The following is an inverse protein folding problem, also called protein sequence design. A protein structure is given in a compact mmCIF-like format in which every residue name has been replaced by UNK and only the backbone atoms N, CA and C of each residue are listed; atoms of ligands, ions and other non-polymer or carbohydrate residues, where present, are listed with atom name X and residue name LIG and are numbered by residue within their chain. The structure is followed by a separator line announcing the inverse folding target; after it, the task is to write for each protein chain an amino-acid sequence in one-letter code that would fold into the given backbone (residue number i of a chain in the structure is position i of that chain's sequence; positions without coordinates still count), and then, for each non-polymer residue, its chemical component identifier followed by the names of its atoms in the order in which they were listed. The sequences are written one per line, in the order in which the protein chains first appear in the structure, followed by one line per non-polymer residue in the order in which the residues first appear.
data_IF_893619489700
#
_entry.id   IF_893619489700
#
_cell.length_a   1.000
_cell.length_b   1.000
_cell.length_c   1.000
_cell.angle_alpha   90.00
_cell.angle_beta   90.00
_cell.angle_gamma   90.00
#
_symmetry.space_group_name_H-M   'P 1'
#
loop_
_entity.id
_entity.type
_entity.pdbx_description
1 polymer ?
#
# COMPACT_ATOMS: atom_id res chain seq x y z
N UNK A 1 -10.39 12.64 14.35
CA UNK A 1 -10.54 11.65 13.14
C UNK A 1 -11.83 10.25 13.88
N UNK A 2 -11.64 10.19 12.44
CA UNK A 2 -13.13 9.32 13.19
C UNK A 2 -12.68 7.71 12.48
N UNK A 3 -12.92 6.64 12.71
CA UNK A 3 -12.61 5.05 11.80
C UNK A 3 -14.05 5.03 11.97
N UNK A 4 -14.60 4.27 10.86
CA UNK A 4 -16.03 3.89 10.37
C UNK A 4 -15.85 2.47 10.35
N UNK A 5 -16.30 1.46 11.44
CA UNK A 5 -16.11 -0.04 11.58
C UNK A 5 -17.51 -0.39 11.50
N UNK A 6 -17.54 -1.17 11.15
CA UNK A 6 -18.75 -2.43 10.89
C UNK A 6 -18.60 -4.15 11.03
N UNK A 7 -19.48 -4.95 10.96
CA UNK A 7 -19.50 -6.19 11.00
C UNK A 7 -18.40 -6.82 10.08
N UNK A 8 -17.50 -8.07 10.80
CA UNK A 8 -16.87 -8.40 10.24
C UNK A 8 -15.72 -7.10 9.30
N UNK A 9 -15.11 -6.26 10.21
CA UNK A 9 -14.23 -5.64 9.59
C UNK A 9 -13.06 -6.03 10.05
N UNK A 10 -12.10 -5.50 9.06
CA UNK A 10 -10.73 -5.88 9.16
C UNK A 10 -9.87 -5.10 10.31
N UNK A 11 -9.70 -6.16 11.24
CA UNK A 11 -8.90 -5.76 12.78
C UNK A 11 -7.73 -5.32 12.38
N UNK A 12 -6.60 -5.90 11.59
CA UNK A 12 -5.49 -5.02 11.56
C UNK A 12 -5.55 -3.48 10.62
N UNK A 13 -6.69 -3.12 10.03
CA UNK A 13 -6.97 -1.92 9.51
C UNK A 13 -7.26 -1.14 9.98
N UNK A 14 -8.23 -1.70 11.16
CA UNK A 14 -8.43 -0.40 12.03
C UNK A 14 -7.47 -0.01 13.09
N UNK A 15 -6.63 -1.73 13.26
CA UNK A 15 -5.01 -1.19 14.63
C UNK A 15 -4.11 -0.58 13.84
N UNK A 16 -3.68 -0.63 12.84
CA UNK A 16 -2.48 0.10 12.27
C UNK A 16 -2.76 1.69 12.07
N UNK A 17 -4.01 2.31 11.50
CA UNK A 17 -4.45 3.38 11.55
C UNK A 17 -4.82 4.21 13.09
N UNK A 18 -5.05 3.02 13.82
CA UNK A 18 -5.57 3.70 15.20
C UNK A 18 -4.19 3.93 16.05
N UNK A 19 -3.00 2.68 15.65
CA UNK A 19 -1.95 2.86 16.67
C UNK A 19 -0.56 3.60 16.25
N UNK A 20 -0.90 3.80 14.83
CA UNK A 20 -0.42 4.73 14.59
C UNK A 20 -0.68 6.42 14.72
N UNK A 21 -1.70 6.75 14.75
CA UNK A 21 -2.11 8.20 15.15
C UNK A 21 -2.46 7.94 16.53
N UNK A 22 -2.53 7.10 17.61
CA UNK A 22 -2.18 7.70 19.16
C UNK A 22 -0.54 7.58 19.30
N UNK A 23 0.58 6.68 18.64
CA UNK A 23 1.62 6.82 18.62
C UNK A 23 2.12 8.36 18.55
N UNK A 24 1.30 8.83 17.31
CA UNK A 24 1.94 10.56 16.88
C UNK A 24 1.74 11.40 18.08
N UNK A 25 0.18 11.04 18.98
CA UNK A 25 0.30 11.56 19.76
C UNK A 25 1.19 12.04 21.38
N UNK A 26 1.58 10.26 21.66
CA UNK A 26 2.42 10.11 22.43
C UNK A 26 4.25 10.92 21.83
N UNK A 27 4.51 10.50 20.97
CA UNK A 27 5.81 11.03 20.57
C UNK A 27 6.02 12.85 20.06
N UNK A 28 4.90 12.97 19.56
CA UNK A 28 4.62 14.71 19.14
C UNK A 28 4.58 15.12 20.79
N UNK A 29 4.20 14.85 22.03
CA UNK A 29 4.55 15.07 23.26
C UNK A 29 3.22 15.82 23.52
N UNK A 30 2.08 15.42 23.15
CA UNK A 30 0.90 16.20 23.19
C UNK A 30 -0.48 15.36 22.12
N UNK A 31 -2.06 15.61 22.59
CA UNK A 31 -2.80 15.17 21.74
C UNK A 31 -2.75 16.34 20.63
N UNK A 32 -2.23 15.63 19.69
CA UNK A 32 -2.33 15.90 18.24
C UNK A 32 -3.68 15.63 17.21
N UNK A 33 -3.84 14.24 17.32
CA UNK A 33 -5.41 13.61 17.13
C UNK A 33 -6.06 13.14 18.17
N UNK A 34 -7.75 13.59 18.19
CA UNK A 34 -8.58 12.89 18.69
C UNK A 34 -9.13 11.84 17.93
N UNK A 35 -9.18 10.95 18.66
CA UNK A 35 -9.57 9.88 17.50
C UNK A 35 -10.71 8.38 18.02
N UNK A 36 -11.56 8.52 17.45
CA UNK A 36 -12.89 7.60 17.80
C UNK A 36 -13.18 6.84 16.57
N UNK A 37 -13.45 4.90 17.26
CA UNK A 37 -14.12 4.07 16.20
C UNK A 37 -15.67 4.17 16.70
N UNK A 38 -16.32 4.69 15.70
CA UNK A 38 -17.83 5.17 15.09
C UNK A 38 -18.24 3.77 14.43
N UNK A 39 -19.55 2.90 15.04
CA UNK A 39 -20.16 1.90 14.27
C UNK A 39 -21.79 2.47 14.59
N UNK A 40 -22.44 1.41 13.54
CA UNK A 40 -23.61 1.46 13.30
C UNK A 40 -24.89 1.54 14.80
N UNK A 41 -25.50 2.29 15.64
CA UNK A 41 -26.20 2.20 16.66
C UNK A 41 -24.77 2.17 17.99
N UNK A 42 -23.71 2.31 17.55
CA UNK A 42 -22.81 2.30 18.90
C UNK A 42 -22.25 1.32 19.24
N UNK A 43 -22.95 0.18 18.68
CA UNK A 43 -22.71 -1.33 18.80
C UNK A 43 -21.25 -2.07 19.00
N UNK A 44 -20.78 -2.79 19.38
CA UNK A 44 -19.92 -3.44 19.52
C UNK A 44 -19.86 -4.28 17.97
N UNK A 45 -18.56 -4.72 17.16
CA UNK A 45 -18.63 -5.22 16.26
C UNK A 45 -17.68 -6.55 16.23
N UNK A 46 -18.06 -7.46 15.70
CA UNK A 46 -17.13 -8.52 15.65
C UNK A 46 -16.47 -8.57 14.45
N UNK A 47 -15.03 -8.56 14.59
CA UNK A 47 -14.07 -7.84 13.51
C UNK A 47 -14.00 -9.53 12.86
N UNK A 48 -13.60 -9.33 11.34
CA UNK A 48 -13.47 -11.11 10.51
C UNK A 48 -12.66 -11.60 11.39
N UNK A 49 -11.87 -11.65 12.76
CA UNK A 49 -10.96 -12.70 13.23
C UNK A 49 -11.76 -13.26 14.61
N UNK A 50 -13.09 -12.72 14.90
CA UNK A 50 -13.68 -13.30 15.58
C UNK A 50 -13.71 -12.10 17.08
N UNK A 51 -12.57 -11.33 17.34
CA UNK A 51 -12.68 -10.44 17.91
C UNK A 51 -13.58 -9.36 18.54
N UNK A 52 -14.27 -8.78 19.31
CA UNK A 52 -14.93 -8.07 19.38
C UNK A 52 -14.28 -6.62 19.73
N UNK A 53 -14.46 -5.66 19.14
CA UNK A 53 -14.50 -4.23 19.38
C UNK A 53 -15.43 -3.41 19.71
N UNK A 54 -15.26 -2.56 20.73
CA UNK A 54 -16.28 -1.48 21.52
C UNK A 54 -15.95 -0.56 20.70
N UNK A 55 -17.28 0.15 20.37
CA UNK A 55 -17.33 2.15 19.37
C UNK A 55 -17.23 2.93 20.79
N UNK A 56 -16.34 3.68 20.33
CA UNK A 56 -16.64 4.71 21.23
C UNK A 56 -17.12 5.89 21.06
N UNK A 57 -17.89 5.93 19.48
CA UNK A 57 -19.39 6.71 19.16
C UNK A 57 -20.12 6.00 18.42
N UNK A 58 -21.70 6.33 18.21
CA UNK A 58 -22.65 6.59 17.74
C UNK A 58 -22.42 7.23 16.05
N UNK A 59 -22.55 5.94 15.22
CA UNK A 59 -21.84 6.68 13.84
C UNK A 59 -23.26 7.97 13.51
N UNK A 60 -24.27 7.52 13.79
CA UNK A 60 -25.49 8.19 13.38
C UNK A 60 -25.30 9.75 13.99
N UNK A 61 -24.67 9.60 14.89
CA UNK A 61 -24.59 11.02 16.14
C UNK A 61 -23.31 11.56 15.68
N UNK A 62 -22.47 11.20 15.25
CA UNK A 62 -20.37 11.64 14.81
C UNK A 62 -21.25 12.76 13.95
N UNK A 63 -20.49 14.03 14.46
CA UNK A 63 -21.00 15.69 13.95
C UNK A 63 -19.62 16.01 13.61
N UNK A 64 -19.54 17.07 12.33
CA UNK A 64 -17.89 17.70 11.86
C UNK A 64 -18.22 19.04 12.62
N UNK A 65 -17.33 19.63 12.48
CA UNK A 65 -16.17 19.28 11.58
C UNK A 65 -15.52 18.14 12.07
N UNK A 66 -15.10 17.77 10.73
CA UNK A 66 -13.90 16.57 11.01
C UNK A 66 -12.90 16.85 10.20
N UNK A 67 -11.32 16.43 10.48
CA UNK A 67 -10.27 16.50 10.07
C UNK A 67 -10.37 15.44 9.05
N UNK A 68 -10.28 14.05 9.34
CA UNK A 68 -10.26 12.65 8.29
C UNK A 68 -11.27 11.68 8.88
N UNK A 69 -12.30 11.43 8.06
CA UNK A 69 -13.18 10.18 8.52
C UNK A 69 -12.31 9.01 7.72
N UNK A 70 -12.05 7.83 8.12
CA UNK A 70 -11.35 6.22 7.74
C UNK A 70 -12.15 5.51 7.91
N UNK A 71 -12.78 4.45 6.89
CA UNK A 71 -13.40 3.61 6.42
C UNK A 71 -12.88 2.63 6.31
N UNK A 72 -13.27 1.25 7.52
CA UNK A 72 -12.47 0.50 7.79
C UNK A 72 -12.52 -0.93 6.25
N UNK A 73 -11.80 -1.50 5.92
CA UNK A 73 -12.25 -2.74 5.09
C UNK A 73 -12.65 -4.14 6.12
N UNK A 74 -12.40 -5.41 5.81
CA UNK A 74 -12.80 -6.81 6.05
C UNK A 74 -13.94 -7.38 5.19
N UNK A 75 -14.38 -8.24 5.35
CA UNK A 75 -14.94 -9.40 4.96
C UNK A 75 -16.36 -8.72 4.61
N UNK A 76 -16.87 -8.34 5.79
CA UNK A 76 -18.47 -7.81 5.82
C UNK A 76 -18.28 -6.47 4.49
N UNK A 77 -17.50 -6.02 4.05
CA UNK A 77 -17.16 -5.03 3.06
C UNK A 77 -18.46 -4.87 2.07
N UNK A 78 -19.41 -5.74 1.22
CA UNK A 78 -20.09 -6.08 0.85
C UNK A 78 -21.71 -5.76 1.42
N UNK A 79 -21.50 -6.08 2.76
CA UNK A 79 -23.01 -5.82 3.58
C UNK A 79 -23.00 -4.31 4.18
N UNK A 80 -21.87 -3.51 4.12
CA UNK A 80 -21.39 -2.56 4.54
C UNK A 80 -21.98 -1.56 3.80
N UNK A 81 -21.25 -1.98 2.32
CA UNK A 81 -21.54 -1.41 0.87
C UNK A 81 -23.13 -0.99 0.60
N UNK A 82 -23.95 -2.15 1.01
CA UNK A 82 -25.52 -2.37 0.77
C UNK A 82 -26.25 -1.73 1.90
N UNK A 83 -25.15 -1.46 3.30
CA UNK A 83 -26.57 -0.38 4.25
C UNK A 83 -26.66 0.65 3.93
N UNK A 84 -27.61 1.16 3.57
CA UNK A 84 -28.31 2.81 3.55
C UNK A 84 -27.91 3.49 4.29
N UNK A 85 -27.96 2.95 5.96
CA UNK A 85 -27.63 4.16 6.83
C UNK A 85 -26.10 4.21 6.84
N UNK A 86 -25.38 2.91 6.73
CA UNK A 86 -23.77 3.63 6.39
C UNK A 86 -23.14 4.64 5.60
N UNK A 87 -23.95 4.05 4.40
CA UNK A 87 -23.83 4.58 3.30
C UNK A 87 -24.24 6.40 3.58
N UNK A 88 -25.32 6.74 4.20
CA UNK A 88 -26.08 7.83 4.21
C UNK A 88 -24.94 8.56 5.34
N UNK A 89 -24.64 7.97 6.35
CA UNK A 89 -23.90 8.18 7.40
C UNK A 89 -22.02 9.02 7.08
N UNK A 90 -21.31 7.94 5.82
CA UNK A 90 -20.45 8.45 5.17
C UNK A 90 -20.36 9.08 4.36
N UNK A 91 -21.76 9.65 3.24
CA UNK A 91 -21.86 10.50 2.85
C UNK A 91 -22.03 11.72 3.16
N UNK A 92 -22.69 12.18 4.31
CA UNK A 92 -22.73 12.79 5.14
C UNK A 92 -21.26 13.48 5.84
N UNK A 93 -20.73 12.67 6.56
CA UNK A 93 -19.30 13.07 7.22
C UNK A 93 -18.17 13.26 6.18
N UNK A 94 -18.11 12.86 5.24
CA UNK A 94 -17.65 13.06 3.88
C UNK A 94 -17.60 14.56 3.71
N UNK A 95 -18.52 14.98 3.67
CA UNK A 95 -19.07 16.47 3.47
C UNK A 95 -18.61 17.41 4.04
N UNK A 96 -18.32 16.95 5.62
CA UNK A 96 -18.06 17.78 7.12
C UNK A 96 -16.42 17.25 7.04
N UNK A 97 -15.89 16.49 6.29
CA UNK A 97 -14.07 16.17 6.58
C UNK A 97 -13.17 17.39 5.74
N UNK A 98 -12.06 17.66 6.29
CA UNK A 98 -10.90 17.89 5.16
C UNK A 98 -10.48 16.93 4.48
N UNK A 99 -10.42 15.28 5.24
CA UNK A 99 -9.81 13.87 4.17
C UNK A 99 -11.31 13.21 4.28
N UNK A 100 -11.08 12.17 3.24
CA UNK A 100 -11.44 10.83 3.54
C UNK A 100 -10.87 9.87 3.40
N UNK A 101 -10.90 8.74 3.97
CA UNK A 101 -10.17 7.77 3.40
C UNK A 101 -10.91 6.07 3.92
N UNK A 102 -10.63 5.75 2.77
CA UNK A 102 -10.59 4.31 3.10
C UNK A 102 -9.17 2.99 3.39
N UNK A 103 -9.24 1.98 3.59
CA UNK A 103 -8.55 0.90 4.12
C UNK A 103 -8.62 -0.02 3.43
N UNK A 104 -7.95 -1.00 2.64
CA UNK A 104 -8.88 -2.48 1.94
C UNK A 104 -9.90 -2.03 1.26
N UNK A 105 -10.69 -2.99 1.67
CA UNK A 105 -12.17 -3.56 0.85
C UNK A 105 -13.21 -2.01 1.79
N UNK A 106 -12.49 -0.48 2.32
CA UNK A 106 -13.30 -0.03 2.89
C UNK A 106 -13.72 1.50 1.34
N UNK A 107 -12.76 1.04 0.05
CA UNK A 107 -12.67 1.54 -0.88
C UNK A 107 -14.16 1.33 -1.66
N UNK A 108 -14.76 0.28 -1.19
CA UNK A 108 -16.00 -0.56 -1.79
C UNK A 108 -17.25 0.75 -0.88
N UNK A 109 -17.16 0.69 0.32
CA UNK A 109 -18.44 1.34 0.84
C UNK A 109 -17.49 3.35 0.33
N UNK A 110 -16.90 3.63 0.03
CA UNK A 110 -16.92 5.01 -0.40
C UNK A 110 -17.11 5.04 -2.46
N UNK A 111 -17.30 3.92 -2.87
CA UNK A 111 -17.69 4.04 -3.89
C UNK A 111 -18.89 3.53 -4.10
N UNK A 112 -19.75 2.84 -3.06
CA UNK A 112 -21.53 2.98 -3.13
C UNK A 112 -21.88 4.10 -2.21
N UNK A 113 -20.90 5.21 -1.71
CA UNK A 113 -21.29 6.41 -1.30
C UNK A 113 -21.31 7.13 -2.41
N UNK A 114 -20.33 6.72 -3.46
CA UNK A 114 -20.26 7.97 -4.52
C UNK A 114 -19.29 8.88 -4.86
N UNK A 115 -18.53 8.69 -3.74
CA UNK A 115 -17.09 9.81 -3.17
C UNK A 115 -16.04 9.40 -4.24
N UNK A 116 -15.98 8.26 -4.69
CA UNK A 116 -15.20 7.48 -5.65
C UNK A 116 -15.16 7.96 -7.33
N UNK A 117 -16.11 8.25 -8.10
CA UNK A 117 -16.97 8.59 -9.14
C UNK A 117 -15.71 9.59 -9.81
N UNK A 118 -15.28 8.96 -10.85
CA UNK A 118 -14.40 10.02 -11.77
C UNK A 118 -13.08 9.66 -10.86
N UNK A 119 -12.73 9.19 -9.75
CA UNK A 119 -11.74 9.30 -8.63
C UNK A 119 -10.17 8.22 -9.57
N UNK A 120 -9.18 8.46 -9.10
CA UNK A 120 -8.69 7.34 -9.35
C UNK A 120 -8.28 6.68 -7.70
N UNK A 121 -8.74 4.98 -7.50
CA UNK A 121 -8.73 4.45 -6.08
C UNK A 121 -7.88 3.18 -6.33
N UNK A 122 -7.71 2.95 -5.11
CA UNK A 122 -7.06 1.43 -4.78
C UNK A 122 -8.09 0.59 -3.71
N UNK A 123 -7.79 -0.51 -3.77
CA UNK A 123 -8.17 -1.74 -2.52
C UNK A 123 -7.76 -2.36 -2.54
N UNK A 124 -7.93 -3.56 -1.70
CA UNK A 124 -6.90 -4.89 -2.00
C UNK A 124 -7.30 -5.30 -2.73
N UNK A 125 -6.28 -6.00 -3.50
CA UNK A 125 -5.63 -6.46 -5.03
C UNK A 125 -6.51 -7.75 -5.14
N UNK A 126 -6.72 -8.72 -4.25
CA UNK A 126 -7.83 -9.83 -4.22
C UNK A 126 -9.23 -9.20 -4.42
N UNK A 127 -9.72 -8.26 -3.99
CA UNK A 127 -10.93 -7.54 -4.41
C UNK A 127 -11.24 -6.97 -5.56
N UNK A 128 -9.62 -6.35 -5.92
CA UNK A 128 -10.11 -4.96 -7.07
C UNK A 128 -11.08 -4.96 -8.46
N UNK A 129 -10.84 -6.54 -9.01
CA UNK A 129 -11.54 -6.91 -9.81
C UNK A 129 -13.13 -7.18 -9.94
N UNK A 130 -13.41 -7.34 -8.57
CA UNK A 130 -14.83 -7.48 -7.98
C UNK A 130 -15.25 -6.38 -8.16
N UNK A 131 -15.15 -5.76 -7.17
CA UNK A 131 -14.96 -3.92 -6.97
C UNK A 131 -15.27 -2.79 -8.01
N UNK A 132 -14.16 -3.25 -8.65
CA UNK A 132 -14.00 -2.09 -10.17
C UNK A 132 -15.34 -2.80 -11.28
N UNK A 133 -15.99 -4.31 -11.28
CA UNK A 133 -16.78 -4.36 -11.99
C UNK A 133 -18.16 -3.78 -11.58
N UNK A 134 -18.61 -4.03 -10.27
CA UNK A 134 -19.64 -3.56 -9.27
C UNK A 134 -19.50 -1.46 -9.67
N UNK A 135 -18.41 -1.20 -9.67
CA UNK A 135 -18.53 0.36 -9.80
C UNK A 135 -17.90 0.75 -11.14
N UNK A 136 -18.14 0.63 -12.21
CA UNK A 136 -17.57 1.17 -13.28
C UNK A 136 -17.01 2.46 -13.51
N UNK A 137 -17.44 3.25 -12.84
CA UNK A 137 -17.39 4.69 -12.84
C UNK A 137 -15.92 5.14 -12.02
N UNK A 138 -15.31 4.21 -11.30
CA UNK A 138 -14.29 4.47 -10.53
C UNK A 138 -12.77 4.03 -11.16
N UNK A 139 -11.96 4.88 -11.00
CA UNK A 139 -10.88 4.12 -12.07
C UNK A 139 -9.89 3.37 -10.68
N UNK A 140 -10.18 2.30 -10.75
CA UNK A 140 -9.57 1.09 -9.52
C UNK A 140 -8.14 0.92 -10.48
N UNK A 141 -7.26 1.53 -9.36
CA UNK A 141 -6.00 0.43 -9.51
C UNK A 141 -5.78 -0.56 -8.49
N UNK A 142 -4.93 -1.21 -9.10
CA UNK A 142 -4.92 -2.55 -8.04
C UNK A 142 -3.18 -2.63 -7.55
N UNK A 143 -2.71 -2.07 -8.17
CA UNK A 143 -1.33 -2.18 -8.44
C UNK A 143 -0.48 -1.09 -6.81
N UNK A 144 -0.65 0.26 -6.77
CA UNK A 144 -0.17 1.11 -5.92
C UNK A 144 -1.09 0.78 -3.87
N UNK A 145 -0.06 0.73 -3.15
CA UNK A 145 -0.67 0.28 -1.70
C UNK A 145 -1.26 1.08 -1.18
N UNK A 146 -1.41 2.75 -2.12
CA UNK A 146 -2.43 3.62 -1.49
C UNK A 146 -2.29 4.72 -2.79
N UNK A 147 -3.35 5.38 -2.86
CA UNK A 147 -3.51 6.19 -3.84
C UNK A 147 -4.27 7.40 -3.22
N UNK A 148 -3.95 8.76 -3.62
CA UNK A 148 -4.24 9.99 -3.00
C UNK A 148 -5.15 10.44 -4.76
N UNK A 149 -6.14 11.30 -4.30
CA UNK A 149 -6.65 12.01 -5.48
C UNK A 149 -7.85 13.20 -4.89
N UNK A 150 -7.10 14.20 -4.73
CA UNK A 150 -7.67 15.28 -4.05
C UNK A 150 -7.60 15.35 -2.52
N UNK A 151 -8.90 15.31 -2.07
CA UNK A 151 -9.08 15.07 -0.51
C UNK A 151 -9.13 13.71 -0.30
N UNK A 152 -9.48 13.15 -1.07
CA UNK A 152 -9.54 11.31 -1.23
C UNK A 152 -8.55 10.67 -0.65
N UNK A 153 -8.15 9.99 -0.05
CA UNK A 153 -7.28 8.91 -0.32
C UNK A 153 -7.93 7.53 -0.26
N UNK A 154 -6.94 6.36 -0.36
CA UNK A 154 -7.50 5.04 -0.76
C UNK A 154 -6.37 4.10 -0.75
N UNK A 155 -6.34 2.85 0.34
CA UNK A 155 -5.28 2.52 0.60
C UNK A 155 -5.49 0.38 0.39
N UNK A 156 -4.43 -0.47 -0.06
CA UNK A 156 -4.63 -1.12 -0.31
C UNK A 156 -5.44 -2.06 1.51
N UNK A 157 -4.88 -1.35 2.29
CA UNK A 157 -5.23 -2.34 3.66
C UNK A 157 -4.19 -2.53 4.15
N UNK A 158 -4.15 -3.49 4.95
CA UNK A 158 -3.31 -4.07 6.37
C UNK A 158 -2.07 -3.53 6.25
N UNK A 159 -0.90 -4.42 6.31
CA UNK A 159 0.49 -2.44 6.20
C UNK A 159 0.17 -1.80 5.48
N UNK A 160 -0.52 -1.64 4.48
CA UNK A 160 -0.31 -0.21 3.33
C UNK A 160 -1.30 0.77 4.50
N UNK A 161 -2.24 0.23 5.49
CA UNK A 161 -2.76 1.02 6.04
C UNK A 161 -2.05 1.81 6.83
N UNK A 162 -0.71 1.30 7.41
CA UNK A 162 0.19 2.10 8.51
C UNK A 162 0.95 2.78 7.25
N UNK A 163 1.39 2.54 6.41
CA UNK A 163 1.82 3.43 5.26
C UNK A 163 1.28 4.98 5.21
N UNK A 164 -0.46 4.74 4.61
CA UNK A 164 -0.86 5.70 4.15
C UNK A 164 -1.51 6.42 5.55
N UNK A 165 -1.04 5.93 6.83
CA UNK A 165 -1.49 6.89 8.00
C UNK A 165 0.21 7.53 8.52
N UNK A 166 0.65 6.75 7.97
CA UNK A 166 2.07 7.86 8.28
C UNK A 166 2.18 8.65 7.34
N UNK A 167 1.72 8.54 5.82
CA UNK A 167 1.98 9.44 5.03
C UNK A 167 0.81 11.00 5.59
N UNK A 168 -0.19 10.82 6.35
CA UNK A 168 -1.43 11.38 7.06
C UNK A 168 -0.37 12.27 8.24
N UNK A 169 0.28 11.54 8.85
CA UNK A 169 0.86 12.14 9.94
C UNK A 169 1.99 13.07 9.20
N UNK A 170 2.86 12.56 8.09
CA UNK A 170 3.98 13.62 7.31
C UNK A 170 3.31 14.53 6.72
N UNK A 171 2.45 14.64 6.76
CA UNK A 171 1.60 15.53 5.76
C UNK A 171 1.17 16.87 7.27
N UNK A 172 0.74 16.43 7.90
CA UNK A 172 -0.15 17.27 9.22
C UNK A 172 0.96 17.61 10.14
N UNK A 173 2.21 16.99 10.44
CA UNK A 173 3.09 17.28 11.10
C UNK A 173 4.31 17.12 10.86
N UNK A 174 4.62 16.69 9.86
CA UNK A 174 6.06 17.06 9.06
C UNK A 174 7.00 15.41 9.31
N UNK A 175 7.78 15.08 8.47
CA UNK A 175 8.90 14.02 8.20
C UNK A 175 9.39 13.62 9.76
N UNK A 176 9.75 14.42 10.53
CA UNK A 176 10.39 14.09 11.99
C UNK A 176 9.36 13.19 12.75
N UNK A 177 8.46 13.69 13.15
CA UNK A 177 7.33 12.87 13.69
C UNK A 177 7.16 11.63 13.23
N UNK A 178 7.03 11.75 11.75
CA UNK A 178 6.17 10.41 11.20
C UNK A 178 7.44 9.41 11.38
N UNK A 179 8.51 9.63 10.92
CA UNK A 179 10.03 8.41 11.39
C UNK A 179 9.78 8.42 13.00
N UNK A 180 9.31 9.11 13.43
CA UNK A 180 9.12 8.50 15.17
C UNK A 180 8.47 7.62 15.37
N UNK A 181 7.12 8.04 14.87
CA UNK A 181 5.99 7.14 14.79
C UNK A 181 6.17 5.36 14.34
N UNK A 182 7.09 5.79 13.12
CA UNK A 182 7.43 4.70 12.13
C UNK A 182 8.40 3.47 13.14
N UNK A 183 9.41 4.18 13.43
CA UNK A 183 10.31 3.82 14.32
C UNK A 183 10.17 3.16 15.62
N UNK A 184 8.79 4.08 16.27
CA UNK A 184 7.97 3.10 17.98
C UNK A 184 7.28 1.85 17.34
N UNK A 185 6.45 1.77 15.98
CA UNK A 185 5.87 0.60 15.69
C UNK A 185 6.99 0.08 14.95
N UNK A 186 8.11 -0.02 15.28
CA UNK A 186 9.18 -1.03 14.78
C UNK A 186 8.59 -1.59 13.18
N UNK A 187 8.38 -0.31 12.19
CA UNK A 187 8.10 0.03 10.64
C UNK A 187 9.13 -0.46 10.33
N UNK A 188 9.98 -1.50 9.18
CA UNK A 188 11.23 -1.63 8.69
C UNK A 188 11.37 -0.74 7.55
N UNK A 189 10.40 -0.05 7.38
CA UNK A 189 10.13 0.35 5.64
C UNK A 189 8.91 1.17 5.51
N UNK A 190 8.65 2.53 5.53
CA UNK A 190 7.81 3.22 5.38
C UNK A 190 7.58 2.92 3.78
N UNK A 191 6.81 2.60 2.76
CA UNK A 191 6.61 2.78 1.50
C UNK A 191 5.77 3.94 0.88
N UNK A 192 6.10 4.59 -0.12
CA UNK A 192 5.65 5.44 -0.79
C UNK A 192 3.91 4.51 -1.68
N UNK A 193 3.46 5.80 -1.68
CA UNK A 193 1.98 5.46 -2.08
C UNK A 193 1.89 4.46 -3.55
N UNK A 194 2.85 4.87 -4.62
CA UNK A 194 2.99 4.53 -5.28
C UNK A 194 3.70 2.87 -5.86
N UNK A 195 4.20 2.18 -4.57
CA UNK A 195 4.90 1.03 -4.35
C UNK A 195 4.12 -0.18 -4.70
N UNK A 196 3.93 -1.15 -5.66
CA UNK A 196 3.04 -2.51 -5.91
C UNK A 196 2.73 -2.61 -4.36
N UNK A 197 1.64 -3.15 -4.44
CA UNK A 197 0.67 -4.32 -2.83
C UNK A 197 1.69 -5.23 -2.45
N UNK A 198 2.09 -6.11 -3.79
CA UNK A 198 3.23 -7.25 -3.59
C UNK A 198 4.24 -7.13 -4.24
N UNK A 199 5.16 -7.53 -3.35
CA UNK A 199 6.67 -7.38 -4.22
C UNK A 199 6.55 -8.70 -5.68
N UNK A 200 7.65 -8.32 -6.19
CA UNK A 200 7.53 -9.53 -7.38
C UNK A 200 7.70 -11.08 -6.88
N UNK A 201 8.25 -11.27 -5.59
CA UNK A 201 8.48 -12.90 -5.05
C UNK A 201 7.42 -13.26 -4.05
N UNK A 202 6.36 -12.18 -4.06
CA UNK A 202 4.86 -12.53 -3.36
C UNK A 202 3.87 -12.62 -4.09
N UNK A 203 3.64 -11.75 -5.31
CA UNK A 203 2.93 -11.65 -6.65
C UNK A 203 2.07 -12.91 -6.88
N UNK A 204 3.21 -13.71 -7.21
CA UNK A 204 3.15 -15.09 -7.64
C UNK A 204 2.93 -16.25 -7.17
N UNK A 205 2.46 -17.18 -7.40
CA UNK A 205 3.15 -18.97 -6.72
C UNK A 205 4.40 -18.61 -7.17
N UNK A 206 5.28 -19.54 -6.43
CA UNK A 206 6.99 -19.99 -7.27
C UNK A 206 6.73 -20.55 -8.47
N UNK A 207 7.03 -20.28 -9.48
CA UNK A 207 6.91 -20.60 -10.56
C UNK A 207 6.61 -22.39 -10.91
N UNK A 208 5.77 -23.24 -11.46
CA UNK A 208 5.53 -24.48 -11.82
C UNK A 208 6.91 -25.68 -12.29
N UNK A 209 7.23 -24.60 -13.32
CA UNK A 209 8.42 -24.43 -13.93
C UNK A 209 9.34 -24.94 -13.08
N UNK A 210 10.38 -26.06 -13.01
CA UNK A 210 11.79 -26.02 -12.40
C UNK A 210 12.54 -25.21 -12.97
N UNK A 211 12.62 -24.81 -14.49
CA UNK A 211 13.44 -23.74 -14.85
C UNK A 211 13.37 -22.99 -14.91
N UNK A 212 12.04 -22.31 -14.93
CA UNK A 212 11.93 -20.63 -14.57
C UNK A 212 12.36 -20.98 -13.19
N UNK A 213 11.80 -21.67 -11.97
CA UNK A 213 12.26 -21.08 -10.57
C UNK A 213 14.04 -20.68 -10.65
N UNK A 214 14.46 -21.71 -11.12
CA UNK A 214 15.94 -21.72 -11.07
C UNK A 214 16.38 -20.56 -11.47
N UNK A 215 15.97 -20.17 -12.48
CA UNK A 215 16.36 -18.90 -13.30
C UNK A 215 15.97 -17.65 -12.29
N UNK A 216 15.16 -17.76 -11.48
CA UNK A 216 14.56 -16.85 -10.76
C UNK A 216 15.40 -16.95 -9.84
N UNK A 217 15.99 -17.76 -8.61
CA UNK A 217 16.36 -17.49 -7.68
C UNK A 217 18.02 -17.47 -8.19
N UNK A 218 18.58 -17.49 -9.48
CA UNK A 218 19.79 -17.23 -10.30
C UNK A 218 19.66 -15.93 -10.40
N UNK A 219 18.81 -15.36 -10.86
CA UNK A 219 18.62 -13.44 -10.58
C UNK A 219 18.60 -13.17 -9.33
N UNK A 220 17.81 -13.42 -8.58
CA UNK A 220 17.73 -12.87 -6.93
C UNK A 220 19.25 -13.13 -6.20
N UNK A 221 20.10 -14.00 -6.50
CA UNK A 221 21.38 -13.66 -5.78
C UNK A 221 22.31 -13.29 -6.18
N UNK A 222 22.13 -13.02 -8.07
CA UNK A 222 23.16 -12.39 -8.33
C UNK A 222 23.03 -11.23 -9.29
N UNK A 223 22.30 -10.44 -8.21
CA UNK A 223 21.87 -9.22 -9.01
C UNK A 223 22.92 -8.07 -9.57
N UNK A 224 24.04 -8.01 -9.35
CA UNK A 224 25.56 -7.56 -9.64
C UNK A 224 25.91 -8.04 -11.30
N UNK A 225 25.50 -9.16 -11.91
CA UNK A 225 25.94 -9.87 -13.10
C UNK A 225 25.34 -9.49 -14.27
N UNK A 226 25.82 -10.44 -15.18
CA UNK A 226 25.19 -10.35 -16.55
C UNK A 226 23.49 -11.09 -16.34
N UNK A 227 22.69 -10.35 -16.47
CA UNK A 227 21.93 -11.01 -15.64
C UNK A 227 20.76 -10.39 -17.52
N UNK A 228 21.57 -10.69 -18.71
CA UNK A 228 21.02 -10.47 -20.01
C UNK A 228 20.11 -11.30 -20.36
N UNK A 229 18.76 -11.29 -21.13
CA UNK A 229 18.03 -12.40 -21.67
C UNK A 229 19.22 -13.08 -22.69
N UNK A 230 19.73 -13.12 -22.88
CA UNK A 230 20.73 -14.14 -23.80
C UNK A 230 22.22 -14.92 -22.84
N UNK A 231 22.37 -14.06 -21.60
CA UNK A 231 23.32 -14.88 -20.73
C UNK A 231 22.04 -15.90 -19.66
N UNK A 232 21.29 -15.36 -19.74
CA UNK A 232 19.84 -16.50 -18.84
C UNK A 232 19.78 -17.20 -19.67
N UNK A 233 19.31 -17.66 -20.96
CA UNK A 233 18.64 -18.30 -21.81
C UNK A 233 19.99 -19.28 -21.55
N UNK A 234 21.51 -18.76 -22.42
CA UNK A 234 22.52 -19.84 -21.88
C UNK A 234 22.89 -20.76 -20.83
N UNK A 235 22.63 -19.97 -19.62
CA UNK A 235 22.66 -20.88 -18.69
C UNK A 235 21.94 -21.62 -18.68
N UNK A 236 20.73 -21.55 -18.65
CA UNK A 236 19.49 -22.32 -18.82
C UNK A 236 19.39 -23.44 -19.39
N UNK A 237 19.83 -23.18 -20.89
CA UNK A 237 20.32 -24.20 -21.54
C UNK A 237 18.96 -24.49 -22.77
N UNK A 238 18.59 -23.13 -23.02
CA UNK A 238 17.52 -22.59 -23.59
C UNK A 238 17.69 -21.48 -24.61
N UNK A 239 16.74 -21.80 -25.99
CA UNK A 239 17.22 -19.73 -26.62
C UNK A 239 16.14 -18.53 -26.24
N UNK A 240 16.81 -17.91 -26.02
CA UNK A 240 16.07 -16.55 -25.58
C UNK A 240 14.54 -16.40 -25.77
N UNK A 241 14.30 -17.10 -26.81
CA UNK A 241 12.73 -16.76 -27.52
C UNK A 241 11.83 -17.83 -26.96
N UNK A 242 12.19 -18.99 -26.14
CA UNK A 242 11.81 -20.23 -25.40
C UNK A 242 12.14 -19.71 -23.73
N UNK A 243 12.88 -18.72 -23.07
CA UNK A 243 12.86 -18.02 -21.82
C UNK A 243 11.90 -17.26 -22.17
N UNK A 244 11.77 -16.43 -23.06
CA UNK A 244 10.99 -15.45 -22.95
C UNK A 244 9.29 -15.52 -23.03
N UNK A 245 9.11 -17.05 -23.82
CA UNK A 245 7.84 -17.29 -23.58
C UNK A 245 7.47 -18.18 -22.38
N UNK A 246 8.50 -18.70 -21.58
CA UNK A 246 8.05 -19.08 -20.23
C UNK A 246 8.21 -18.40 -19.26
N UNK A 247 8.60 -17.03 -19.26
CA UNK A 247 8.45 -16.10 -18.13
C UNK A 247 7.43 -15.18 -18.52
N UNK A 248 6.70 -15.38 -19.88
CA UNK A 248 5.81 -14.52 -20.42
C UNK A 248 4.60 -14.95 -19.79
N UNK A 249 4.44 -16.67 -20.06
CA UNK A 249 3.02 -17.79 -19.22
C UNK A 249 3.20 -17.72 -17.82
N UNK A 250 4.49 -17.77 -17.18
CA UNK A 250 4.51 -18.10 -15.65
C UNK A 250 4.25 -17.07 -14.88
N UNK A 251 5.15 -16.09 -15.21
CA UNK A 251 5.31 -14.54 -14.49
C UNK A 251 4.75 -13.35 -15.36
N UNK A 252 4.26 -13.34 -16.36
CA UNK A 252 3.12 -12.76 -17.01
C UNK A 252 4.36 -11.39 -17.35
N UNK A 253 5.59 -11.64 -17.46
CA UNK A 253 6.49 -10.56 -17.13
C UNK A 253 7.88 -11.11 -18.42
N UNK A 254 8.25 -9.90 -18.85
CA UNK A 254 9.63 -10.57 -19.74
C UNK A 254 10.51 -10.82 -19.25
N UNK A 255 12.00 -11.53 -18.89
CA UNK A 255 13.12 -11.58 -18.24
C UNK A 255 13.77 -9.98 -17.95
N UNK A 256 14.09 -9.26 -18.91
CA UNK A 256 14.28 -7.99 -18.80
C UNK A 256 13.95 -6.95 -18.08
N UNK A 257 12.14 -6.85 -17.61
CA UNK A 257 11.84 -6.26 -16.91
C UNK A 257 11.66 -7.11 -15.15
N UNK A 258 12.34 -8.12 -15.29
CA UNK A 258 11.75 -8.72 -14.13
C UNK A 258 13.00 -8.76 -13.59
N UNK A 259 14.01 -8.67 -14.34
CA UNK A 259 15.74 -8.63 -13.76
C UNK A 259 15.50 -6.99 -13.68
N UNK A 260 15.33 -5.77 -14.23
CA UNK A 260 14.73 -4.52 -13.55
C UNK A 260 14.48 -4.26 -12.60
N UNK A 261 13.48 -4.88 -12.34
CA UNK A 261 11.95 -4.73 -11.16
C UNK A 261 12.99 -5.48 -10.04
N UNK A 262 13.90 -6.58 -10.33
CA UNK A 262 14.72 -6.89 -8.69
C UNK A 262 15.42 -6.20 -8.61
N UNK A 263 16.35 -5.80 -9.45
CA UNK A 263 17.59 -4.84 -9.06
C UNK A 263 17.00 -3.50 -8.62
N UNK A 264 15.53 -2.90 -8.62
CA UNK A 264 15.31 -1.60 -8.36
C UNK A 264 14.58 -1.86 -6.79
N UNK A 265 14.16 -2.79 -6.48
CA UNK A 265 13.49 -3.53 -5.34
C UNK A 265 14.61 -3.33 -4.70
N UNK A 266 15.99 -4.33 -4.64
CA UNK A 266 17.28 -4.05 -4.20
C UNK A 266 18.21 -3.10 -4.14
N UNK A 267 18.06 -1.74 -4.53
CA UNK A 267 18.10 -0.27 -4.98
C UNK A 267 17.52 0.14 -3.23
N UNK A 268 16.05 0.17 -3.76
CA UNK A 268 15.12 0.25 -2.91
C UNK A 268 15.90 0.36 -1.51
N UNK A 269 15.64 -1.07 -1.20
CA UNK A 269 16.66 -1.92 0.11
C UNK A 269 17.66 -1.29 0.42
N UNK A 270 18.40 -0.84 -0.29
CA UNK A 270 20.29 -0.33 0.17
C UNK A 270 19.76 0.90 0.46
N UNK A 271 18.87 1.86 -0.39
CA UNK A 271 18.24 3.52 -0.18
C UNK A 271 17.87 3.38 1.27
N UNK A 272 17.31 2.81 2.11
CA UNK A 272 16.82 3.02 3.62
C UNK A 272 17.75 2.08 4.22
N UNK A 273 18.47 0.93 4.08
CA UNK A 273 19.27 0.95 5.44
C UNK A 273 20.99 1.10 5.23
N UNK A 274 21.17 1.99 3.76
CA UNK A 274 22.47 2.55 4.37
C UNK A 274 22.59 3.62 3.69
N UNK A 275 23.71 4.61 3.87
CA UNK A 275 24.24 5.49 3.60
C UNK A 275 25.25 5.61 1.96
N UNK A 276 25.29 4.75 1.68
CA UNK A 276 25.96 4.49 0.33
C UNK A 276 25.61 5.47 -0.90
N UNK A 277 26.68 5.63 -1.51
CA UNK A 277 26.25 6.76 -2.46
C UNK A 277 25.34 6.04 -3.31
N UNK A 278 24.65 7.04 -4.62
CA UNK A 278 23.89 6.36 -5.47
C UNK A 278 24.55 5.62 -6.62
N UNK A 279 25.58 5.71 -6.83
CA UNK A 279 26.40 5.26 -7.55
C UNK A 279 27.23 3.93 -7.21
N UNK A 280 27.75 3.32 -6.21
CA UNK A 280 27.93 2.56 -5.14
C UNK A 280 26.47 1.65 -5.48
N UNK A 281 25.43 1.91 -5.10
CA UNK A 281 24.06 1.36 -5.14
C UNK A 281 24.03 0.69 -6.58
N UNK A 282 23.94 1.90 -7.18
CA UNK A 282 23.70 1.98 -8.99
C UNK A 282 24.52 0.08 -9.32
N UNK A 283 25.90 -0.12 -8.80
CA UNK A 283 26.58 -0.88 -9.11
C UNK A 283 26.26 -2.19 -8.64
N UNK A 284 26.35 -1.91 -7.33
CA UNK A 284 25.85 -3.19 -6.53
C UNK A 284 24.71 -3.84 -6.50
N UNK A 285 23.50 -3.43 -7.59
CA UNK A 285 22.31 -3.83 -7.88
C UNK A 285 22.11 -4.19 -9.23
N UNK A 286 23.86 -3.79 -9.92
CA UNK A 286 23.83 -4.25 -10.99
C UNK A 286 23.16 -3.33 -12.47
N UNK A 287 22.83 -1.63 -12.19
CA UNK A 287 22.85 -0.97 -12.90
C UNK A 287 24.08 -0.11 -13.60
N UNK A 288 24.41 0.14 -14.16
CA UNK A 288 25.27 0.44 -15.06
C UNK A 288 25.65 1.82 -14.58
N UNK A 289 24.75 2.38 -14.94
CA UNK A 289 25.24 4.36 -14.09
C UNK A 289 23.85 4.53 -13.12
N UNK A 290 24.75 5.36 -11.93
CA UNK A 290 23.25 5.68 -11.41
C UNK A 290 21.61 6.76 -12.09
N UNK A 291 22.26 7.12 -13.16
CA UNK A 291 20.85 7.48 -14.01
C UNK A 291 20.52 6.59 -14.56
N UNK A 292 21.06 5.05 -15.15
CA UNK A 292 19.83 3.88 -15.20
C UNK A 292 19.45 3.51 -14.08
N UNK A 293 19.83 3.39 -12.81
CA UNK A 293 18.79 3.21 -11.64
C UNK A 293 18.01 4.46 -11.10
N UNK A 294 17.95 5.79 -11.23
CA UNK A 294 17.08 6.54 -11.50
C UNK A 294 16.02 6.64 -11.92
N UNK A 295 16.05 6.29 -13.69
CA UNK A 295 15.32 6.24 -14.47
C UNK A 295 14.26 4.86 -14.17
N UNK A 296 14.79 4.06 -13.63
CA UNK A 296 14.19 2.44 -13.46
C UNK A 296 13.90 2.60 -12.24
N UNK A 297 14.13 3.30 -11.37
CA UNK A 297 13.37 3.47 -9.68
C UNK A 297 12.21 4.35 -10.31
N UNK A 298 12.46 5.79 -10.63
CA UNK A 298 11.33 7.14 -10.98
C UNK A 298 10.08 6.04 -11.52
N UNK A 299 10.81 5.32 -12.91
CA UNK A 299 9.56 4.15 -13.56
C UNK A 299 8.68 3.40 -12.38
N UNK A 300 9.41 2.95 -11.81
CA UNK A 300 8.06 1.72 -10.64
C UNK A 300 7.90 2.78 -9.52
N UNK A 301 8.83 3.31 -8.60
CA UNK A 301 8.17 3.78 -7.41
C UNK A 301 7.77 5.67 -7.51
N UNK A 302 7.72 6.07 -8.95
CA UNK A 302 7.38 7.23 -9.07
C UNK A 302 7.96 8.43 -8.17
N UNK A 303 9.21 8.26 -8.03
CA UNK A 303 9.78 9.03 -6.73
C UNK A 303 11.35 8.98 -7.51
N UNK A 304 12.18 10.53 -7.19
CA UNK A 304 13.68 10.39 -7.22
C UNK A 304 14.07 8.90 -5.88
N UNK A 305 15.17 8.08 -6.28
CA UNK A 305 16.40 7.32 -5.38
C UNK A 305 16.82 8.52 -3.98
N UNK A 306 16.98 9.94 -4.27
CA UNK A 306 16.90 10.73 -3.38
C UNK A 306 15.76 10.76 -2.71
N UNK A 307 14.81 11.26 -3.32
CA UNK A 307 13.51 11.49 -2.57
C UNK A 307 12.40 10.41 -1.53
N UNK A 308 13.14 9.14 -1.74
CA UNK A 308 12.78 7.87 -1.40
C UNK A 308 13.63 7.73 0.28
N UNK A 309 15.43 7.69 -0.43
CA UNK A 309 16.33 7.97 1.03
C UNK A 309 15.57 8.94 1.88
N UNK A 310 15.14 10.56 1.57
CA UNK A 310 15.25 11.55 2.37
C UNK A 310 14.07 10.56 3.82
N UNK A 311 12.68 10.48 2.80
CA UNK A 311 11.90 9.67 3.29
C UNK A 311 11.98 8.26 4.06
N UNK A 312 12.97 7.46 4.10
CA UNK A 312 13.69 6.52 4.60
C UNK A 312 15.04 6.38 5.58
N UNK A 313 15.32 7.51 5.13
CA UNK A 313 17.12 7.86 6.06
C UNK A 313 16.84 8.67 7.10
N UNK A 314 16.36 8.41 8.11
CA UNK A 314 17.11 9.29 9.49
C UNK A 314 16.81 7.94 10.84
N UNK A 315 17.23 7.40 10.83
CA UNK A 315 17.74 6.38 11.38
C UNK A 315 19.34 7.57 12.50
#
# INVERSE_FOLDING_TARGET
MVVIGYEAAALLDIACVTSALITANTQGGGPIYDLSLATPGGHPITTGTGLVLQAQEVLERVTGPLDTIVVSGGIGHVDAAANPLIIAHVRRLARESRRVASVCTGAEVLAAAGLLDGRRATTHWDQASAIASRYPRVLFDPAPIFIRDGHVATSAGVTAALDLTLAFIEEDNGPELARSVARHLVTYLQRPGNQAQMSMFTAAPPPENGLIRRVVEHITANLADDLGTAALAAGAGVSERHLTRLFLRELHVTPGRFVRRARTEAAAHLLATTSLPMASIAVRCGFGTAETLRQAFADIYGVSPSHYRLTQASA
#
